data_IF_797511730005
#
_entry.id   IF_797511730005
#
_cell.length_a   1.000
_cell.length_b   1.000
_cell.length_c   1.000
_cell.angle_alpha   90.00
_cell.angle_beta   90.00
_cell.angle_gamma   90.00
#
_symmetry.space_group_name_H-M   'P 1'
#
loop_
_entity.id
_entity.type
_entity.pdbx_description
1 polymer ?
#
# COMPACT_ATOMS: atom_id res chain seq x y z
N UNK A 1 5.71 -17.69 -8.16
CA UNK A 1 4.44 -17.79 -7.36
C UNK A 1 5.16 -17.67 -6.04
N UNK A 2 4.45 -16.97 -5.16
CA UNK A 2 5.14 -16.38 -3.47
C UNK A 2 4.23 -17.62 -2.82
N UNK A 3 4.86 -18.95 -2.86
CA UNK A 3 4.08 -19.85 -1.54
C UNK A 3 3.93 -18.91 -0.31
N UNK A 4 2.77 -19.43 -0.09
CA UNK A 4 2.45 -18.20 1.78
C UNK A 4 2.31 -16.84 2.01
N UNK A 5 2.45 -16.38 0.80
CA UNK A 5 2.25 -14.88 0.64
C UNK A 5 0.88 -14.87 1.69
N UNK A 6 0.80 -13.54 2.22
CA UNK A 6 -0.06 -12.92 2.88
C UNK A 6 -0.61 -12.02 1.48
N UNK A 7 -2.16 -12.03 1.44
CA UNK A 7 -2.78 -11.12 0.22
C UNK A 7 -3.51 -9.66 1.10
N UNK A 8 -3.53 -9.22 0.68
CA UNK A 8 -3.82 -7.53 1.14
C UNK A 8 -4.54 -6.65 -0.32
N UNK A 9 -5.57 -5.42 0.40
CA UNK A 9 -6.27 -5.40 -1.12
C UNK A 9 -6.75 -3.87 -0.42
N UNK A 10 -6.82 -2.86 -1.63
CA UNK A 10 -6.38 -1.29 -0.57
C UNK A 10 -7.26 -0.54 -1.85
N UNK A 11 -8.09 -0.02 -1.20
CA UNK A 11 -8.85 1.26 -2.39
C UNK A 11 -7.64 2.61 -2.25
N UNK A 12 -7.27 3.20 -3.77
CA UNK A 12 -6.85 4.92 -3.24
C UNK A 12 -8.69 5.42 -3.46
N UNK A 13 -8.88 5.79 -2.67
CA UNK A 13 -9.79 6.58 -2.65
C UNK A 13 -9.38 8.02 -3.44
N UNK A 14 -10.63 8.52 -3.98
CA UNK A 14 -10.38 10.00 -5.08
C UNK A 14 -11.80 11.00 -4.75
N UNK A 15 -11.46 12.06 -3.92
CA UNK A 15 -12.44 12.72 -3.45
C UNK A 15 -12.25 13.92 -4.40
N UNK A 16 -13.63 14.65 -4.81
CA UNK A 16 -13.65 15.46 -6.01
C UNK A 16 -12.75 15.80 -7.18
N UNK A 17 -12.65 14.41 -7.48
CA UNK A 17 -11.43 14.20 -8.66
C UNK A 17 -9.97 15.12 -8.61
N UNK A 18 -9.31 15.11 -7.25
CA UNK A 18 -8.88 16.36 -6.87
C UNK A 18 -7.80 15.59 -5.35
N UNK A 19 -8.22 14.75 -5.03
CA UNK A 19 -7.73 14.73 -3.83
C UNK A 19 -7.75 12.89 -3.65
N UNK A 20 -6.30 12.74 -2.99
CA UNK A 20 -6.59 11.46 -2.72
C UNK A 20 -6.48 11.33 -1.13
N UNK A 21 -7.84 10.41 -0.54
CA UNK A 21 -8.20 10.66 1.03
C UNK A 21 -7.36 9.32 1.51
N UNK A 22 -6.62 9.35 2.33
CA UNK A 22 -5.55 8.30 3.34
C UNK A 22 -6.18 8.36 5.01
N UNK A 23 -6.35 7.62 5.26
CA UNK A 23 -6.23 7.13 7.43
C UNK A 23 -5.10 7.33 7.79
N UNK A 24 -5.01 7.74 8.99
CA UNK A 24 -4.21 7.47 10.05
C UNK A 24 -4.44 6.82 10.89
N UNK A 25 -3.98 6.12 11.30
CA UNK A 25 -3.89 4.18 11.64
C UNK A 25 -4.16 4.59 13.33
N UNK A 26 -5.11 4.26 13.56
CA UNK A 26 -5.22 4.39 15.59
C UNK A 26 -3.77 3.91 16.29
N UNK A 27 -4.04 4.41 17.68
CA UNK A 27 -2.60 4.20 18.08
C UNK A 27 -2.87 3.52 19.09
N UNK A 28 -4.20 2.77 18.66
CA UNK A 28 -4.99 1.39 19.58
C UNK A 28 -4.08 0.16 19.02
N UNK A 29 -3.74 0.86 17.66
CA UNK A 29 -3.53 -0.68 17.18
C UNK A 29 -2.16 -1.16 17.49
N UNK A 30 -1.88 -2.61 17.40
CA UNK A 30 -0.62 -2.75 17.53
C UNK A 30 0.46 -2.93 16.68
N UNK A 31 0.05 -2.59 15.43
CA UNK A 31 0.80 -2.69 13.56
C UNK A 31 0.62 -1.95 13.71
N UNK A 32 1.91 -0.79 13.38
CA UNK A 32 1.96 0.31 12.86
C UNK A 32 0.87 1.41 12.89
N UNK A 33 1.06 1.73 14.24
CA UNK A 33 -0.25 2.79 14.71
C UNK A 33 0.41 4.59 14.34
N UNK A 34 -0.12 5.41 14.20
CA UNK A 34 -0.18 6.33 13.79
C UNK A 34 0.68 6.30 12.15
N UNK A 35 0.60 5.45 11.21
CA UNK A 35 1.23 5.52 10.24
C UNK A 35 -0.24 5.98 9.19
N UNK A 36 0.18 6.77 8.17
CA UNK A 36 -0.24 7.07 7.15
C UNK A 36 -0.92 6.14 5.84
N UNK A 37 -2.09 5.37 5.96
CA UNK A 37 -2.65 4.32 5.00
C UNK A 37 -3.67 4.70 3.61
N UNK A 38 -3.87 3.99 2.95
CA UNK A 38 -5.19 3.94 2.03
C UNK A 38 -5.93 3.01 3.02
N UNK A 39 -7.36 2.96 3.36
CA UNK A 39 -8.30 1.82 3.73
C UNK A 39 -8.26 0.80 2.91
N UNK A 40 -8.51 -0.81 3.65
CA UNK A 40 -7.79 -1.42 3.14
C UNK A 40 -7.53 -2.56 4.28
N UNK A 41 -7.41 -4.00 3.90
CA UNK A 41 -7.09 -5.02 4.94
C UNK A 41 -6.62 -6.14 3.89
N UNK A 42 -6.73 -7.26 5.33
CA UNK A 42 -5.88 -8.84 4.37
C UNK A 42 -7.32 -9.28 3.92
N UNK A 43 -7.11 -9.69 2.67
CA UNK A 43 -8.05 -10.66 1.61
C UNK A 43 -9.03 -12.18 2.70
N UNK A 44 -9.72 -12.07 3.10
CA UNK A 44 -10.04 -13.32 4.08
C UNK A 44 -10.54 -14.46 2.60
N UNK A 45 -10.48 -15.64 3.03
CA UNK A 45 -10.95 -16.93 2.84
C UNK A 45 -12.39 -16.76 1.94
N UNK A 46 -12.23 -17.13 0.52
CA UNK A 46 -13.32 -16.93 -0.36
C UNK A 46 -13.64 -15.84 -1.01
N UNK A 47 -12.67 -14.79 -0.41
CA UNK A 47 -13.26 -13.46 -0.94
C UNK A 47 -12.17 -12.95 -2.28
N UNK A 48 -12.46 -11.98 -3.37
CA UNK A 48 -12.21 -11.46 -4.08
C UNK A 48 -10.88 -10.08 -4.08
N UNK A 49 -10.04 -9.49 -4.13
CA UNK A 49 -9.50 -8.40 -3.76
C UNK A 49 -10.10 -7.33 -3.57
N UNK A 50 -10.43 -7.05 -4.69
CA UNK A 50 -11.84 -6.53 -4.79
C UNK A 50 -12.85 -6.45 -4.09
N UNK A 51 -13.71 -6.89 -3.46
CA UNK A 51 -14.75 -6.77 -2.44
C UNK A 51 -14.00 -7.00 -1.02
N UNK A 52 -12.68 -7.79 -0.90
CA UNK A 52 -11.82 -7.48 0.31
C UNK A 52 -11.47 -5.46 0.63
N UNK A 53 -11.36 -4.94 -0.76
CA UNK A 53 -10.85 -3.52 -0.62
C UNK A 53 -12.15 -2.69 -0.38
N UNK A 54 -13.26 -3.31 -1.02
CA UNK A 54 -14.28 -2.47 -0.38
C UNK A 54 -14.76 -2.75 0.88
N UNK A 55 -14.96 -3.93 1.08
CA UNK A 55 -15.52 -4.25 2.54
C UNK A 55 -14.58 -3.53 3.51
N UNK A 56 -13.31 -3.33 3.75
CA UNK A 56 -12.25 -2.67 4.42
C UNK A 56 -12.65 -1.10 4.57
N UNK A 57 -12.71 -0.32 3.36
CA UNK A 57 -13.00 0.65 3.70
C UNK A 57 -14.36 1.00 3.93
N UNK A 58 -15.39 0.17 3.93
CA UNK A 58 -16.64 0.27 4.74
C UNK A 58 -16.64 0.60 5.85
N UNK A 59 -15.92 -0.87 6.15
CA UNK A 59 -15.28 -0.87 7.81
C UNK A 59 -15.01 0.11 8.69
N UNK A 60 -13.67 0.93 7.58
CA UNK A 60 -12.87 1.91 8.42
C UNK A 60 -13.04 3.29 8.42
N UNK A 61 -13.97 3.47 7.22
CA UNK A 61 -14.38 4.78 6.63
C UNK A 61 -16.11 5.36 6.65
N UNK A 62 -16.78 3.68 6.82
CA UNK A 62 -17.85 3.95 6.80
C UNK A 62 -18.67 4.19 5.19
N UNK A 63 -17.95 4.31 3.95
CA UNK A 63 -18.49 4.74 2.68
C UNK A 63 -18.06 3.86 1.86
N UNK A 64 -19.18 3.32 1.12
CA UNK A 64 -18.69 2.28 -0.34
C UNK A 64 -17.85 3.25 -1.02
N UNK A 65 -16.99 2.71 -1.61
CA UNK A 65 -16.22 3.10 -3.15
C UNK A 65 -16.46 2.48 -4.52
N UNK A 66 -16.83 3.66 -5.16
CA UNK A 66 -17.07 3.46 -6.94
C UNK A 66 -16.17 2.98 -7.34
N UNK A 67 -15.23 1.39 -7.20
CA UNK A 67 -14.30 1.46 -8.05
C UNK A 67 -13.88 1.30 -9.60
N UNK A 68 -13.26 2.33 -10.04
CA UNK A 68 -13.01 2.58 -11.28
C UNK A 68 -11.83 2.35 -11.94
N UNK A 69 -11.42 1.30 -11.21
CA UNK A 69 -9.48 0.58 -12.04
C UNK A 69 -8.58 0.22 -10.99
N UNK A 70 -7.95 -0.82 -11.58
CA UNK A 70 -7.11 -1.56 -10.59
C UNK A 70 -6.06 -1.24 -11.15
N UNK A 71 -4.78 -1.23 -10.31
CA UNK A 71 -3.54 -0.66 -10.27
C UNK A 71 -2.86 -2.33 -10.27
N UNK A 72 -1.83 -2.20 -10.93
CA UNK A 72 -0.96 -3.81 -10.51
C UNK A 72 -0.43 -4.01 -9.27
N UNK A 73 -0.31 -5.54 -8.86
CA UNK A 73 -0.24 -5.50 -7.72
C UNK A 73 0.94 -5.27 -7.43
N UNK A 74 1.38 -4.96 -5.83
CA UNK A 74 2.50 -4.94 -5.39
C UNK A 74 3.08 -6.04 -4.59
N UNK A 75 3.89 -6.34 -4.71
CA UNK A 75 5.00 -7.44 -4.13
C UNK A 75 5.98 -6.78 -3.69
N UNK A 76 5.69 -6.95 -2.44
CA UNK A 76 6.94 -6.87 -1.31
C UNK A 76 8.16 -8.13 -1.43
N UNK A 77 9.37 -7.66 -0.53
CA UNK A 77 10.23 -8.58 0.01
C UNK A 77 9.84 -9.45 1.60
N UNK A 78 8.62 -9.18 1.90
CA UNK A 78 8.03 -9.34 3.36
C UNK A 78 7.00 -10.68 3.00
N UNK A 79 7.08 -11.26 1.70
CA UNK A 79 5.65 -11.63 1.70
C UNK A 79 4.60 -11.43 2.14
N UNK A 80 4.41 -10.35 1.16
CA UNK A 80 3.32 -9.48 1.04
C UNK A 80 2.89 -9.21 -0.16
N UNK A 81 1.26 -9.12 -0.74
CA UNK A 81 0.81 -9.15 -1.92
C UNK A 81 -0.14 -7.94 -1.84
N UNK A 82 0.09 -6.70 -2.36
CA UNK A 82 -1.17 -5.94 -2.06
C UNK A 82 -1.56 -5.48 -3.27
N UNK A 83 -2.88 -5.64 -3.53
CA UNK A 83 -4.27 -5.51 -4.94
C UNK A 83 -4.69 -3.72 -4.59
N UNK A 84 -3.88 -2.75 -5.02
CA UNK A 84 -4.52 -1.60 -5.18
C UNK A 84 -6.12 -1.43 -6.06
N UNK A 85 -6.79 -0.98 -5.79
CA UNK A 85 -7.72 -0.26 -6.65
C UNK A 85 -7.87 1.25 -6.67
N UNK A 86 -8.19 2.04 -7.62
CA UNK A 86 -8.92 3.33 -7.64
C UNK A 86 -10.26 3.17 -7.17
N UNK A 87 -10.99 3.99 -6.63
CA UNK A 87 -12.55 4.03 -5.99
C UNK A 87 -12.50 5.13 -6.01
N UNK A 88 -13.85 5.91 -6.41
CA UNK A 88 -14.33 7.07 -6.41
C UNK A 88 -15.39 7.48 -4.95
N UNK A 89 -15.24 8.27 -4.19
CA UNK A 89 -15.74 8.57 -3.05
C UNK A 89 -17.05 8.99 -3.76
N UNK A 90 -18.25 9.19 -2.94
CA UNK A 90 -19.48 10.16 -3.70
C UNK A 90 -19.77 10.90 -2.90
N UNK A 91 -19.25 9.76 -1.40
CA UNK A 91 -20.10 11.63 0.06
C UNK A 91 -18.39 11.67 0.73
N UNK A 92 -18.67 12.70 1.65
CA UNK A 92 -17.64 13.64 2.15
C UNK A 92 -18.42 12.88 3.74
N UNK A 93 -19.21 12.65 4.02
CA UNK A 93 -19.87 12.06 4.96
C UNK A 93 -19.46 10.47 5.55
N UNK A 94 -18.02 10.68 6.13
CA UNK A 94 -17.35 9.55 6.61
C UNK A 94 -17.65 9.22 7.99
N UNK A 95 -17.91 7.88 8.20
CA UNK A 95 -18.25 7.39 9.32
C UNK A 95 -16.80 6.54 10.07
N UNK A 96 -15.82 6.65 10.68
CA UNK A 96 -14.90 6.26 10.62
C UNK A 96 -14.97 5.43 11.78
N UNK A 97 -14.44 4.31 11.98
CA UNK A 97 -14.09 3.62 12.95
C UNK A 97 -13.14 3.80 14.06
N UNK A 98 -12.88 4.18 14.27
CA UNK A 98 -11.91 4.75 15.75
C UNK A 98 -11.25 3.87 16.19
N UNK A 99 -11.43 3.04 16.38
CA UNK A 99 -10.59 1.65 16.79
C UNK A 99 -9.32 1.42 15.81
N UNK A 100 -9.37 1.81 14.81
CA UNK A 100 -8.85 1.63 13.37
C UNK A 100 -7.97 2.38 13.05
N UNK A 101 -8.65 3.38 12.58
CA UNK A 101 -8.40 4.88 12.57
C UNK A 101 -8.70 6.39 12.86
N UNK A 102 -7.83 6.62 13.39
CA UNK A 102 -7.19 7.99 14.16
C UNK A 102 -8.35 9.33 13.61
N UNK A 103 -8.02 9.60 12.18
CA UNK A 103 -8.45 10.51 10.98
C UNK A 103 -7.77 10.31 10.16
N UNK A 104 -8.76 10.81 9.27
CA UNK A 104 -8.53 11.23 7.36
C UNK A 104 -7.68 12.48 7.33
N UNK A 105 -7.29 12.28 6.15
CA UNK A 105 -6.49 13.15 5.39
C UNK A 105 -6.88 12.89 4.05
N UNK A 106 -6.47 14.60 3.33
CA UNK A 106 -7.06 14.93 2.02
C UNK A 106 -5.92 15.45 0.92
N UNK A 107 -4.83 14.47 0.86
CA UNK A 107 -3.80 14.75 -0.10
C UNK A 107 -4.10 14.93 -1.73
N UNK A 108 -3.65 16.53 -2.27
CA UNK A 108 -3.95 16.64 -3.19
C UNK A 108 -3.31 15.53 -4.36
N UNK A 109 -3.83 15.13 -5.40
CA UNK A 109 -3.12 14.74 -6.36
C UNK A 109 -1.78 14.44 -7.47
N UNK A 110 -1.89 15.51 -7.30
CA UNK A 110 -0.35 16.37 -7.50
C UNK A 110 0.63 16.04 -7.41
N UNK A 111 0.57 16.36 -5.40
CA UNK A 111 1.77 15.86 -4.98
C UNK A 111 2.89 14.57 -5.10
N UNK A 112 1.82 13.71 -5.63
CA UNK A 112 2.46 12.48 -6.12
C UNK A 112 2.93 12.28 -7.33
N UNK A 113 3.10 13.44 -8.07
CA UNK A 113 3.87 13.34 -9.64
C UNK A 113 5.00 13.33 -9.39
N UNK A 114 5.54 14.15 -8.43
CA UNK A 114 7.20 13.35 -8.11
C UNK A 114 7.52 13.22 -6.50
N UNK A 115 8.00 11.92 -6.27
CA UNK A 115 8.53 12.02 -4.90
C UNK A 115 9.71 13.08 -4.50
N UNK A 116 9.94 13.52 -3.25
CA UNK A 116 10.97 14.30 -2.50
C UNK A 116 11.92 13.92 -2.19
N UNK A 117 12.03 12.37 -1.96
CA UNK A 117 13.19 11.22 -2.10
C UNK A 117 12.56 10.13 -1.94
N UNK A 118 13.56 9.31 -2.91
CA UNK A 118 13.89 8.14 -3.71
C UNK A 118 15.26 6.99 -2.96
N UNK A 119 14.73 6.41 -2.69
CA UNK A 119 16.12 5.00 -2.41
C UNK A 119 15.70 3.62 -2.59
N UNK A 120 16.64 3.13 -2.92
CA UNK A 120 16.72 1.26 -3.26
C UNK A 120 17.29 0.96 -1.86
N UNK A 121 16.40 0.29 -0.91
CA UNK A 121 16.92 -0.28 -0.05
C UNK A 121 17.61 -1.48 -0.49
N UNK A 122 18.57 -2.16 0.05
CA UNK A 122 18.95 -3.47 -0.12
C UNK A 122 18.81 -4.52 0.85
N UNK A 123 17.96 -5.55 0.36
CA UNK A 123 17.41 -6.43 0.52
C UNK A 123 18.46 -7.73 0.57
N UNK A 124 18.95 -8.10 1.56
CA UNK A 124 19.75 -9.94 1.51
C UNK A 124 19.10 -10.81 2.39
N UNK A 125 19.78 -11.97 1.56
CA UNK A 125 19.18 -13.29 2.13
C UNK A 125 20.24 -13.45 3.75
N UNK A 126 19.47 -13.92 4.60
CA UNK A 126 20.29 -14.24 6.38
C UNK A 126 20.06 -15.11 6.54
N UNK A 127 20.93 -16.62 5.83
CA UNK A 127 20.16 -17.77 6.84
C UNK A 127 20.15 -18.19 8.13
N UNK A 128 19.83 -18.99 9.00
CA UNK A 128 19.20 -19.18 10.16
C UNK A 128 21.05 -19.77 10.30
N UNK A 129 21.20 -19.66 11.74
CA UNK A 129 22.52 -20.12 12.02
C UNK A 129 22.43 -21.89 11.85
N UNK A 130 21.34 -22.72 12.27
CA UNK A 130 21.04 -23.73 11.49
C UNK A 130 20.89 -24.72 10.72
N UNK A 131 21.36 -23.31 9.39
CA UNK A 131 21.37 -23.58 7.95
C UNK A 131 22.51 -24.47 7.44
N UNK A 132 21.96 -25.96 6.93
CA UNK A 132 23.22 -26.91 6.50
C UNK A 132 24.08 -26.51 5.58
N UNK A 133 24.69 -25.55 5.53
CA UNK A 133 25.73 -25.34 4.56
C UNK A 133 26.83 -26.29 4.19
N UNK A 134 26.82 -27.07 4.48
CA UNK A 134 27.84 -28.12 3.82
C UNK A 134 26.98 -29.00 3.38
N UNK A 135 26.11 -28.83 2.54
CA UNK A 135 25.41 -29.26 1.54
C UNK A 135 24.96 -28.67 0.68
N UNK A 136 25.46 -27.04 0.40
CA UNK A 136 25.80 -26.48 -0.74
C UNK A 136 26.70 -26.29 -0.96
N UNK A 137 26.93 -25.96 -2.33
CA UNK A 137 28.29 -25.34 -2.79
C UNK A 137 28.65 -24.35 -2.23
N UNK A 138 30.36 -24.26 -2.39
CA UNK A 138 30.89 -23.03 -1.13
C UNK A 138 30.38 -23.04 0.28
N UNK A 139 29.51 -23.74 0.63
CA UNK A 139 28.95 -23.62 2.37
C UNK A 139 28.67 -22.24 2.62
N UNK A 140 29.61 -22.16 3.75
CA UNK A 140 29.19 -20.67 4.35
C UNK A 140 29.81 -19.38 3.49
N UNK A 141 30.76 -19.78 2.70
CA UNK A 141 31.23 -18.85 1.50
C UNK A 141 29.84 -18.16 0.37
N UNK A 142 28.77 -19.14 0.02
CA UNK A 142 27.84 -19.24 -0.91
C UNK A 142 27.46 -17.63 -0.72
N UNK A 143 27.63 -17.33 -2.16
CA UNK A 143 27.05 -15.94 -3.05
C UNK A 143 25.49 -15.81 -2.94
N UNK A 144 24.98 -15.20 -1.92
CA UNK A 144 23.69 -15.30 -1.80
C UNK A 144 22.94 -13.74 -2.86
N UNK A 145 22.23 -14.02 -3.97
CA UNK A 145 21.96 -12.48 -4.38
C UNK A 145 20.97 -11.91 -3.36
N UNK A 146 21.54 -10.39 -4.08
CA UNK A 146 20.35 -9.60 -3.10
C UNK A 146 19.28 -8.81 -4.41
N UNK A 147 18.16 -8.28 -3.53
CA UNK A 147 17.28 -7.40 -3.80
C UNK A 147 17.55 -6.07 -3.53
N UNK A 148 16.51 -5.32 -4.17
CA UNK A 148 16.33 -3.53 -4.08
C UNK A 148 15.02 -3.78 -3.96
N UNK A 149 14.84 -2.61 -2.60
CA UNK A 149 13.63 -2.23 -2.62
C UNK A 149 13.28 -1.18 -2.28
N UNK A 150 12.36 -0.59 -3.83
CA UNK A 150 12.54 0.62 -3.42
C UNK A 150 11.14 2.06 -2.33
N UNK A 151 12.02 2.70 -2.17
CA UNK A 151 10.81 3.74 -1.22
C UNK A 151 10.95 4.78 -1.38
N UNK A 152 10.02 5.28 -1.51
CA UNK A 152 9.46 6.95 -1.79
C UNK A 152 8.74 7.47 -0.77
N UNK A 153 8.87 9.12 -0.82
CA UNK A 153 8.86 10.00 0.72
C UNK A 153 7.87 11.50 -0.69
N UNK A 154 6.66 11.14 0.08
CA UNK A 154 5.78 12.72 -0.58
C UNK A 154 5.63 13.60 1.29
N UNK A 155 5.63 14.43 0.89
CA UNK A 155 5.81 15.34 2.10
C UNK A 155 4.28 16.34 1.81
N UNK A 156 3.73 16.54 2.58
CA UNK A 156 2.16 17.31 2.42
C UNK A 156 1.36 18.20 3.88
N UNK A 157 2.06 19.03 4.11
CA UNK A 157 2.06 19.99 5.42
C UNK A 157 3.05 19.02 6.52
N UNK A 158 2.43 18.78 7.54
CA UNK A 158 3.38 17.95 8.42
C UNK A 158 3.18 16.39 8.56
N UNK A 159 2.58 16.08 7.38
CA UNK A 159 2.37 14.58 6.82
C UNK A 159 3.49 13.70 6.30
N UNK A 160 3.75 12.57 5.97
CA UNK A 160 4.91 12.20 5.56
C UNK A 160 4.43 10.62 4.87
N UNK A 161 4.08 11.04 3.43
CA UNK A 161 3.85 9.52 3.04
C UNK A 161 4.46 8.76 2.37
N UNK A 162 4.84 7.42 3.35
CA UNK A 162 6.14 6.89 2.41
C UNK A 162 6.10 5.11 2.45
N UNK A 163 6.61 4.91 1.82
CA UNK A 163 6.87 3.04 1.46
C UNK A 163 5.94 2.37 0.97
N UNK A 164 5.18 1.49 0.99
CA UNK A 164 4.17 0.84 0.03
C UNK A 164 3.19 1.46 -0.22
N UNK A 165 2.38 2.95 0.37
CA UNK A 165 1.52 3.56 0.50
C UNK A 165 1.87 4.91 -1.19
N UNK A 166 3.02 5.39 -0.51
CA UNK A 166 3.81 5.94 -1.11
C UNK A 166 4.02 5.64 -2.65
N UNK A 167 4.28 4.15 -2.98
CA UNK A 167 4.35 4.08 -4.44
C UNK A 167 3.00 3.63 -4.56
N UNK A 168 2.02 3.18 -4.30
CA UNK A 168 0.59 3.20 -4.66
C UNK A 168 0.04 4.44 -4.95
N UNK A 169 0.37 5.11 -4.18
CA UNK A 169 -0.41 6.86 -4.26
C UNK A 169 0.55 7.53 -6.24
N UNK A 170 2.08 7.25 -5.77
CA UNK A 170 2.06 7.36 -7.52
C UNK A 170 1.81 7.21 -8.80
N UNK A 171 1.83 5.72 -8.27
CA UNK A 171 1.16 4.41 -9.66
C UNK A 171 -0.12 4.39 -9.80
N UNK A 172 -1.11 5.33 -8.83
CA UNK A 172 -2.45 5.95 -8.61
C UNK A 172 -2.46 6.95 -9.62
N UNK A 173 -1.45 8.05 -9.44
CA UNK A 173 -1.57 9.33 -9.49
C UNK A 173 -1.22 9.03 -11.37
N UNK A 174 -0.30 7.96 -12.28
CA UNK A 174 -0.01 7.95 -13.29
C UNK A 174 -0.81 7.31 -14.12
N UNK A 175 -1.61 6.33 -13.08
CA UNK A 175 -2.77 5.60 -13.89
C UNK A 175 -3.68 6.88 -14.33
N UNK A 176 -4.29 8.18 -13.29
CA UNK A 176 -5.72 8.86 -13.46
C UNK A 176 -5.15 9.73 -14.83
N UNK A 177 -3.50 10.47 -14.80
CA UNK A 177 -3.26 11.02 -15.76
C UNK A 177 -2.56 10.27 -17.57
N UNK A 178 -2.40 9.33 -17.16
CA UNK A 178 -2.40 8.70 -18.72
C UNK A 178 -3.72 8.89 -19.78
N UNK A 179 -5.14 8.61 -18.38
CA UNK A 179 -5.76 8.88 -19.51
C UNK A 179 -6.49 10.16 -20.11
N UNK A 180 -5.29 11.02 -19.28
CA UNK A 180 -6.22 12.67 -19.76
C UNK A 180 -5.02 12.94 -21.23
N UNK A 181 -4.13 12.42 -21.65
CA UNK A 181 -3.49 12.38 -22.59
C UNK A 181 -4.05 11.78 -23.93
N UNK A 182 -5.17 10.68 -23.84
CA UNK A 182 -5.64 10.11 -24.83
C UNK A 182 -6.96 10.69 -25.25
N UNK A 183 -6.91 11.92 -25.31
CA UNK A 183 -8.46 12.45 -25.54
C UNK A 183 -7.76 13.64 -26.30
#
# INVERSE_FOLDING_TARGET
MFIGAEEYAVVVPVVNKEYFLFEIRSNLLKVQPGEISFPGGKIEYGETPKSAAIRETVEEIGVRPSIISNLPPVYTPFNIIIHPFIGILESSNLNINKYEVEKTIEVPIEIFKSPKYTYDLKVKVIPPSSFPFHLIPNGKDYKWRSGKYKVMFFEYNDHIIWGMTALIAHEAYKKINEKGEKQ
#
